data_IF_341756854700
#
_entry.id   IF_341756854700
#
_cell.length_a   1.000
_cell.length_b   1.000
_cell.length_c   1.000
_cell.angle_alpha   90.00
_cell.angle_beta   90.00
_cell.angle_gamma   90.00
#
_symmetry.space_group_name_H-M   'P 1'
#
loop_
_entity.id
_entity.type
_entity.pdbx_description
1 polymer ?
#
# COMPACT_ATOMS: atom_id res chain seq x y z
N UNK A 1 13.83 3.18 -11.95
CA UNK A 1 14.06 3.00 -10.13
C UNK A 1 13.11 3.51 -9.87
N UNK A 2 12.03 3.50 -8.69
CA UNK A 2 10.69 4.30 -8.37
C UNK A 2 11.42 5.52 -7.41
N UNK A 3 10.51 6.42 -7.63
CA UNK A 3 11.17 7.43 -6.29
C UNK A 3 10.59 7.27 -5.00
N UNK A 4 10.36 8.35 -4.58
CA UNK A 4 9.83 7.75 -2.70
C UNK A 4 8.57 8.28 -2.62
N UNK A 5 8.20 7.69 -1.37
CA UNK A 5 6.86 8.19 -1.14
C UNK A 5 7.10 7.60 0.65
N UNK A 6 6.50 8.76 1.27
CA UNK A 6 6.69 8.51 2.88
C UNK A 6 5.92 7.81 3.20
N UNK A 7 6.18 6.62 4.05
CA UNK A 7 5.17 5.64 4.52
C UNK A 7 4.19 6.57 5.60
N UNK A 8 2.95 5.63 5.85
CA UNK A 8 1.65 5.61 6.30
C UNK A 8 2.30 5.90 8.01
N UNK A 9 1.77 6.91 8.36
CA UNK A 9 2.02 7.44 9.95
C UNK A 9 0.62 7.14 10.92
N UNK A 10 0.97 5.84 11.47
CA UNK A 10 -0.18 4.64 12.31
C UNK A 10 -0.61 5.87 13.15
N UNK A 11 -0.03 6.49 13.72
CA UNK A 11 -0.65 7.60 14.79
C UNK A 11 -1.63 8.70 14.24
N UNK A 12 -2.04 8.52 13.17
CA UNK A 12 -3.25 9.62 12.47
C UNK A 12 -3.75 8.87 11.22
N UNK A 13 -4.53 7.57 12.11
CA UNK A 13 -5.48 7.09 10.99
C UNK A 13 -6.38 7.63 10.19
N UNK A 14 -7.01 8.60 10.39
CA UNK A 14 -7.96 9.48 9.89
C UNK A 14 -7.32 9.92 8.69
N UNK A 15 -5.95 9.97 8.43
CA UNK A 15 -5.50 10.19 7.11
C UNK A 15 -4.98 9.34 5.78
N UNK A 16 -5.33 7.64 6.58
CA UNK A 16 -5.36 6.89 5.36
C UNK A 16 -5.37 6.90 3.93
N UNK A 17 -7.02 7.93 4.10
CA UNK A 17 -7.52 8.63 2.64
C UNK A 17 -6.46 9.42 1.98
N UNK A 18 -5.91 10.12 2.30
CA UNK A 18 -4.52 10.88 2.02
C UNK A 18 -3.60 9.92 1.59
N UNK A 19 -2.68 8.76 2.02
CA UNK A 19 -2.19 8.03 1.88
C UNK A 19 -2.52 7.77 1.21
N UNK A 20 -3.37 6.73 0.78
CA UNK A 20 -4.12 6.04 -0.29
C UNK A 20 -4.12 6.97 -1.27
N UNK A 21 -4.51 8.33 -1.63
CA UNK A 21 -4.49 8.71 -2.77
C UNK A 21 -3.13 9.63 -3.27
N UNK A 22 -2.36 9.55 -2.39
CA UNK A 22 -0.94 9.73 -2.73
C UNK A 22 -0.20 8.60 -3.49
N UNK A 23 -0.43 7.39 -2.84
CA UNK A 23 0.18 6.39 -3.45
C UNK A 23 -0.02 6.07 -4.77
N UNK A 24 -1.73 6.28 -5.23
CA UNK A 24 -2.66 5.66 -6.42
C UNK A 24 -1.55 7.19 -7.76
N UNK A 25 -1.07 7.99 -7.21
CA UNK A 25 -0.88 9.36 -8.00
C UNK A 25 0.79 9.03 -7.96
N UNK A 26 1.45 8.44 -6.91
CA UNK A 26 2.85 7.96 -7.17
C UNK A 26 2.84 6.49 -8.47
N UNK A 27 2.19 5.45 -8.02
CA UNK A 27 1.92 4.42 -8.82
C UNK A 27 2.00 5.21 -10.35
N UNK A 28 0.73 6.06 -10.68
CA UNK A 28 0.58 6.60 -12.23
C UNK A 28 1.81 7.82 -12.37
N UNK A 29 2.48 8.44 -11.71
CA UNK A 29 3.78 9.17 -12.00
C UNK A 29 4.96 8.07 -12.15
N UNK A 30 4.94 7.31 -11.95
CA UNK A 30 6.13 5.47 -12.58
C UNK A 30 5.65 4.73 -13.05
N UNK A 31 4.66 5.18 -13.96
CA UNK A 31 3.63 4.15 -15.36
C UNK A 31 3.63 2.61 -14.54
N UNK A 32 3.14 2.37 -12.95
CA UNK A 32 2.76 1.10 -12.81
C UNK A 32 1.27 1.20 -12.85
N UNK A 33 1.33 0.33 -13.93
CA UNK A 33 -0.39 -0.36 -14.26
C UNK A 33 -0.76 -1.43 -14.31
N UNK A 34 0.23 -2.28 -14.13
CA UNK A 34 0.56 -3.88 -13.58
C UNK A 34 -0.33 -3.81 -12.35
N UNK A 35 -1.63 -4.58 -11.72
CA UNK A 35 -1.69 -5.15 -10.57
C UNK A 35 -1.00 -5.24 -9.83
N UNK A 36 -0.21 -6.42 -9.84
CA UNK A 36 1.10 -7.47 -9.15
C UNK A 36 1.86 -6.35 -8.68
N UNK A 37 2.29 -5.60 -9.31
CA UNK A 37 3.48 -4.27 -9.12
C UNK A 37 2.80 -3.14 -8.23
N UNK A 38 1.25 -2.71 -8.57
CA UNK A 38 0.50 -1.99 -7.84
C UNK A 38 0.42 -2.24 -6.30
N UNK A 39 0.24 -3.56 -5.94
CA UNK A 39 0.24 -4.11 -4.83
C UNK A 39 1.68 -4.16 -4.10
N UNK A 40 2.65 -4.39 -5.08
CA UNK A 40 3.61 -5.11 -4.51
C UNK A 40 4.70 -3.26 -3.92
N UNK A 41 4.58 -2.34 -4.43
CA UNK A 41 4.61 -1.21 -4.37
C UNK A 41 4.30 -0.76 -2.85
N UNK A 42 2.65 -1.20 -2.61
CA UNK A 42 1.97 -0.45 -1.47
C UNK A 42 2.48 -1.25 -0.56
N UNK A 43 2.42 -2.65 -0.68
CA UNK A 43 3.21 -3.59 0.19
C UNK A 43 4.79 -3.32 0.92
N UNK A 44 5.56 -2.88 -0.07
CA UNK A 44 7.10 -2.45 0.68
C UNK A 44 7.03 -0.64 0.49
N UNK A 45 6.36 0.02 0.08
CA UNK A 45 6.03 1.56 0.68
C UNK A 45 5.19 1.85 1.92
N UNK A 46 4.12 0.94 2.57
CA UNK A 46 3.62 1.23 3.45
C UNK A 46 4.26 1.33 4.97
N UNK A 47 5.14 0.58 5.08
CA UNK A 47 6.14 0.87 6.15
C UNK A 47 5.64 -0.08 6.84
N UNK A 48 6.40 -0.96 7.69
CA UNK A 48 6.29 -2.10 8.87
C UNK A 48 5.11 -2.44 9.39
N UNK A 49 5.20 -1.14 10.56
CA UNK A 49 3.41 -1.34 10.91
C UNK A 49 2.55 -1.97 10.24
N UNK A 50 2.01 -0.69 9.63
CA UNK A 50 1.24 -1.28 8.09
C UNK A 50 1.18 -2.46 7.57
N UNK A 51 2.63 -2.87 7.26
CA UNK A 51 2.36 -4.07 6.41
C UNK A 51 2.31 -5.14 7.96
N UNK A 52 2.42 -5.41 8.97
CA UNK A 52 2.05 -6.25 9.84
C UNK A 52 0.89 -5.86 10.30
N UNK A 53 -0.08 -4.99 10.54
CA UNK A 53 -1.57 -4.64 10.29
C UNK A 53 -1.86 -5.73 9.55
N UNK A 54 -1.59 -5.32 8.08
CA UNK A 54 -2.27 -5.64 7.00
C UNK A 54 -2.51 -7.31 6.84
N UNK A 55 -1.20 -7.66 6.99
CA UNK A 55 -0.75 -9.11 7.95
C UNK A 55 -1.83 -9.94 8.57
N UNK A 56 -1.78 -9.32 10.13
CA UNK A 56 -2.82 -9.93 11.08
C UNK A 56 -3.89 -9.35 10.50
N UNK A 57 -5.03 -8.54 9.34
CA UNK A 57 -6.41 -8.78 9.60
C UNK A 57 -6.66 -9.66 7.95
N UNK A 58 -5.42 -9.87 7.26
CA UNK A 58 -5.50 -10.83 6.02
C UNK A 58 -5.73 -12.49 6.27
N UNK A 59 -4.81 -12.57 7.49
CA UNK A 59 -4.31 -13.93 8.27
C UNK A 59 -6.02 -14.95 7.68
N UNK A 60 -5.83 -15.96 7.79
CA UNK A 60 -4.24 -16.92 7.29
C UNK A 60 -4.38 -16.81 5.60
N UNK A 61 -5.03 -15.95 4.81
CA UNK A 61 -4.28 -15.60 3.34
C UNK A 61 -3.56 -14.85 3.54
N UNK A 62 -1.83 -15.06 2.60
CA UNK A 62 -1.37 -14.17 2.15
C UNK A 62 -1.51 -12.88 1.52
N UNK A 63 -0.75 -11.95 2.11
CA UNK A 63 -0.80 -9.93 1.27
C UNK A 63 -1.09 -10.23 -0.02
N UNK A 64 -0.19 -11.46 -0.80
CA UNK A 64 0.12 -11.46 -2.22
C UNK A 64 -1.12 -12.35 -2.95
N UNK A 65 -1.87 -12.84 -2.32
CA UNK A 65 -3.11 -13.40 -2.99
C UNK A 65 -4.39 -12.19 -2.24
N UNK A 66 -4.48 -11.34 -2.15
CA UNK A 66 -5.23 -10.20 -2.31
C UNK A 66 -5.21 -9.24 -3.38
N UNK A 67 -5.67 -8.34 -3.88
CA UNK A 67 -5.77 -7.25 -5.15
C UNK A 67 -5.05 -6.18 -4.41
N UNK A 68 -4.66 -5.06 -5.24
CA UNK A 68 -4.58 -4.18 -4.45
C UNK A 68 -5.83 -3.09 -3.74
N UNK A 69 -6.83 -3.20 -5.00
CA UNK A 69 -8.11 -2.56 -4.07
C UNK A 69 -8.05 -2.99 -2.97
N UNK A 70 -8.65 -4.08 -2.42
CA UNK A 70 -8.93 -4.82 -1.63
C UNK A 70 -7.84 -5.06 0.05
N UNK A 71 -6.62 -4.04 -0.85
CA UNK A 71 -5.85 -4.30 0.47
C UNK A 71 -5.95 -2.59 0.83
N UNK A 72 -5.95 -2.11 0.49
CA UNK A 72 -6.16 -0.29 0.16
C UNK A 72 -7.51 0.39 0.75
N UNK A 73 -8.70 0.01 0.32
CA UNK A 73 -10.36 0.50 0.66
C UNK A 73 -10.49 -1.05 1.72
#
# INVERSE_FOLDING_TARGET
MLGHIEEFDISKPKEWTAYASRLIFFLEANNVTDPAKRRAVLLSSCGGPVFNLIQALISPANPNEKSFDEILF
#
